data_IF_749294794456
#
_entry.id   IF_749294794456
#
_cell.length_a   1.000
_cell.length_b   1.000
_cell.length_c   1.000
_cell.angle_alpha   90.00
_cell.angle_beta   90.00
_cell.angle_gamma   90.00
#
_symmetry.space_group_name_H-M   'P 1'
#
loop_
_entity.id
_entity.type
_entity.pdbx_description
1 polymer ?
#
# COMPACT_ATOMS: atom_id res chain seq x y z
N UNK A 1 3.81 12.28 -7.05
CA UNK A 1 4.71 13.93 -7.57
C UNK A 1 4.58 14.43 -8.92
N UNK A 2 4.84 13.06 -10.04
CA UNK A 2 4.61 13.27 -11.28
C UNK A 2 3.09 13.78 -11.43
N UNK A 3 2.29 12.77 -11.35
CA UNK A 3 0.89 13.78 -11.51
C UNK A 3 0.42 15.01 -10.86
N UNK A 4 1.28 15.43 -9.36
CA UNK A 4 0.90 16.98 -9.21
C UNK A 4 1.62 17.75 -10.23
N UNK A 5 2.91 17.47 -10.51
CA UNK A 5 3.44 18.26 -12.12
C UNK A 5 2.47 18.54 -12.98
N UNK A 6 1.89 17.44 -13.21
CA UNK A 6 0.91 17.35 -14.84
C UNK A 6 -0.37 18.38 -14.35
N UNK A 7 -0.56 18.21 -12.98
CA UNK A 7 -1.75 19.29 -12.77
C UNK A 7 -1.07 21.09 -12.42
N UNK A 8 0.28 20.85 -13.30
CA UNK A 8 0.62 22.62 -12.99
C UNK A 8 1.29 23.28 -11.68
N UNK A 9 1.39 22.28 -10.19
CA UNK A 9 1.95 22.66 -9.22
C UNK A 9 3.83 22.52 -9.86
N UNK A 10 4.29 23.76 -9.18
CA UNK A 10 5.57 23.54 -8.55
C UNK A 10 6.31 22.20 -7.71
N UNK A 11 7.05 21.17 -8.09
CA UNK A 11 7.31 20.11 -7.00
C UNK A 11 8.51 20.05 -6.90
N UNK A 12 8.89 19.66 -5.17
CA UNK A 12 10.69 19.69 -5.14
C UNK A 12 10.78 18.38 -4.30
N UNK A 13 11.50 17.40 -4.43
CA UNK A 13 11.50 16.38 -3.92
C UNK A 13 12.61 16.84 -2.73
N UNK A 14 12.79 16.48 -1.79
CA UNK A 14 13.85 16.89 -0.29
C UNK A 14 14.23 15.47 0.19
N UNK A 15 14.86 14.91 0.64
CA UNK A 15 15.17 13.71 1.01
C UNK A 15 16.28 14.34 1.87
N UNK A 16 16.14 13.48 3.52
CA UNK A 16 17.19 13.56 4.48
C UNK A 16 18.41 13.40 4.13
N UNK A 17 18.89 12.18 3.64
CA UNK A 17 20.06 12.02 3.16
C UNK A 17 19.94 11.35 1.37
N UNK A 18 20.90 12.09 0.90
CA UNK A 18 20.89 11.01 -0.52
C UNK A 18 21.15 9.66 -0.73
N UNK A 19 19.97 9.14 -0.99
CA UNK A 19 20.17 7.54 -1.65
C UNK A 19 20.17 7.45 -2.79
N UNK A 20 20.39 8.40 -3.80
CA UNK A 20 21.14 8.17 -5.32
C UNK A 20 19.63 7.85 -6.03
N UNK A 21 20.10 7.49 -7.03
CA UNK A 21 19.08 7.65 -8.40
C UNK A 21 17.80 7.30 -7.89
N UNK A 22 16.72 7.52 -7.80
CA UNK A 22 15.04 7.81 -7.52
C UNK A 22 14.47 5.75 -7.95
N UNK A 23 14.32 5.09 -6.92
CA UNK A 23 13.44 3.81 -7.73
C UNK A 23 12.45 4.02 -8.57
N UNK A 24 12.00 4.94 -9.25
CA UNK A 24 10.69 5.15 -10.04
C UNK A 24 10.75 6.42 -10.49
N UNK A 25 11.24 6.25 -12.24
CA UNK A 25 11.52 7.65 -12.79
C UNK A 25 10.39 8.62 -12.07
N UNK A 26 11.18 9.67 -12.32
CA UNK A 26 10.35 10.93 -11.58
C UNK A 26 10.92 12.10 -12.79
N UNK A 27 9.72 13.01 -13.22
CA UNK A 27 9.90 13.95 -13.74
C UNK A 27 10.98 14.93 -13.85
N UNK A 28 11.49 14.98 -14.95
CA UNK A 28 12.88 16.03 -15.21
C UNK A 28 12.69 17.45 -14.36
N UNK A 29 11.29 17.76 -14.37
CA UNK A 29 10.66 18.91 -13.86
C UNK A 29 10.54 18.81 -12.27
N UNK A 30 11.05 17.64 -11.73
CA UNK A 30 11.17 17.94 -10.03
C UNK A 30 12.65 17.81 -9.23
N UNK A 31 12.95 19.04 -9.13
CA UNK A 31 14.21 18.91 -8.79
C UNK A 31 14.57 18.10 -7.10
N UNK A 32 15.89 17.45 -7.42
CA UNK A 32 16.15 16.45 -6.00
C UNK A 32 17.38 16.94 -5.13
N UNK A 33 16.61 17.29 -3.52
CA UNK A 33 17.81 17.87 -2.98
C UNK A 33 18.28 16.73 -2.02
N UNK A 34 19.27 16.58 -1.60
CA UNK A 34 19.45 16.14 -0.08
C UNK A 34 20.12 17.10 0.44
N UNK A 35 19.35 16.89 2.41
CA UNK A 35 19.71 17.79 3.14
C UNK A 35 20.80 17.53 3.54
N UNK A 36 22.32 16.67 3.93
CA UNK A 36 22.52 15.83 4.22
C UNK A 36 23.60 14.89 3.14
N UNK A 37 24.59 15.08 3.15
CA UNK A 37 25.99 13.66 2.32
C UNK A 37 25.48 12.46 3.17
N UNK A 38 25.89 12.35 4.78
CA UNK A 38 25.61 11.35 5.11
C UNK A 38 24.74 10.94 6.22
N UNK A 39 24.35 9.78 6.66
CA UNK A 39 23.29 8.98 7.45
C UNK A 39 23.25 10.15 8.38
N UNK A 40 22.39 10.66 9.47
CA UNK A 40 21.86 11.27 10.36
C UNK A 40 21.15 10.37 11.65
N UNK A 41 21.37 10.68 12.90
CA UNK A 41 20.96 10.45 13.62
C UNK A 41 19.62 11.53 13.88
N UNK A 42 18.29 11.18 13.66
CA UNK A 42 17.50 12.09 14.42
C UNK A 42 17.65 12.72 15.22
N UNK A 43 17.50 12.23 16.38
CA UNK A 43 17.71 12.88 17.69
C UNK A 43 19.37 13.69 17.87
N UNK A 44 19.87 13.19 17.65
CA UNK A 44 21.33 13.99 17.68
C UNK A 44 21.41 14.96 16.90
N UNK A 45 20.75 15.16 15.67
CA UNK A 45 21.05 15.96 14.75
C UNK A 45 19.22 16.83 14.42
N UNK A 46 18.61 16.78 15.73
CA UNK A 46 17.52 17.33 15.40
C UNK A 46 17.14 18.72 15.50
N UNK A 47 18.01 19.61 15.57
CA UNK A 47 18.08 20.97 15.34
C UNK A 47 18.58 21.70 13.99
N UNK A 48 19.43 20.92 13.73
CA UNK A 48 20.09 21.07 12.54
C UNK A 48 19.36 20.32 11.20
N UNK A 49 18.33 19.25 11.23
CA UNK A 49 17.75 18.88 10.81
C UNK A 49 16.42 20.21 10.48
N UNK A 50 15.59 20.75 11.21
CA UNK A 50 14.79 21.56 11.47
C UNK A 50 15.38 22.80 11.21
N UNK A 51 16.49 23.11 11.06
CA UNK A 51 16.71 24.51 10.67
C UNK A 51 17.23 24.36 8.82
N UNK A 52 17.73 23.30 8.94
CA UNK A 52 18.61 23.14 7.27
C UNK A 52 17.05 22.69 6.33
N UNK A 53 15.99 22.29 6.83
CA UNK A 53 14.64 22.15 6.31
C UNK A 53 14.04 23.42 6.10
N UNK A 54 13.95 23.88 7.50
CA UNK A 54 13.07 25.57 6.99
C UNK A 54 13.92 26.27 6.61
N UNK A 55 15.30 26.55 6.38
CA UNK A 55 15.55 27.93 5.52
C UNK A 55 15.68 26.98 3.84
N UNK A 56 15.87 25.60 3.67
CA UNK A 56 15.30 25.32 2.69
C UNK A 56 14.24 25.60 1.42
N UNK A 57 13.16 25.39 2.73
CA UNK A 57 11.62 25.54 2.03
C UNK A 57 11.55 27.12 2.46
N UNK A 58 12.46 27.79 2.94
CA UNK A 58 12.33 29.48 2.92
C UNK A 58 12.56 29.76 1.26
N UNK A 59 14.15 29.05 1.27
CA UNK A 59 14.60 29.67 0.01
C UNK A 59 14.06 29.34 -1.37
N UNK A 60 13.45 28.20 -0.77
CA UNK A 60 12.83 27.72 -2.59
C UNK A 60 11.39 27.97 -2.50
N UNK A 61 11.09 29.12 -1.26
CA UNK A 61 9.45 29.51 -1.68
C UNK A 61 8.74 28.69 -1.47
N UNK A 62 8.79 27.73 -1.01
CA UNK A 62 7.63 26.12 -0.63
C UNK A 62 6.36 26.72 0.62
N UNK A 63 5.48 26.84 -0.65
CA UNK A 63 4.24 26.62 0.57
C UNK A 63 3.70 25.50 1.61
N UNK A 64 3.97 24.14 0.78
CA UNK A 64 3.24 23.29 1.13
C UNK A 64 4.57 22.41 1.78
N UNK A 65 4.98 21.76 2.68
CA UNK A 65 5.72 20.63 3.08
C UNK A 65 4.61 19.35 2.99
N UNK A 66 4.86 18.40 2.60
CA UNK A 66 4.42 17.20 2.52
C UNK A 66 5.49 15.99 3.32
N UNK A 67 4.87 15.78 4.41
CA UNK A 67 6.06 14.61 4.88
C UNK A 67 5.43 13.64 5.17
N UNK A 68 5.91 12.51 4.17
CA UNK A 68 5.91 11.28 4.39
C UNK A 68 6.15 10.29 5.09
N UNK A 69 5.38 9.61 5.78
CA UNK A 69 5.09 8.92 6.84
C UNK A 69 5.55 9.18 8.59
N UNK A 70 4.84 9.62 8.92
CA UNK A 70 4.90 9.74 10.18
C UNK A 70 6.37 10.04 11.29
N UNK A 71 6.57 9.23 11.67
CA UNK A 71 8.32 9.15 12.04
C UNK A 71 9.05 10.75 11.37
N UNK A 72 9.00 11.11 10.32
CA UNK A 72 8.98 12.40 9.82
C UNK A 72 8.51 13.77 10.46
N UNK A 73 7.42 13.26 11.05
CA UNK A 73 7.01 14.94 11.51
C UNK A 73 7.88 15.04 12.49
N UNK A 74 8.22 14.17 13.08
CA UNK A 74 9.47 14.68 14.33
C UNK A 74 9.77 15.87 14.48
N UNK A 75 10.55 16.23 13.05
CA UNK A 75 10.91 17.10 12.55
C UNK A 75 10.44 18.15 11.19
N UNK A 76 9.77 17.43 10.61
CA UNK A 76 9.11 18.29 9.10
C UNK A 76 8.12 19.16 9.86
N UNK A 77 7.15 19.06 10.83
CA UNK A 77 5.83 20.09 11.42
C UNK A 77 6.61 21.11 12.23
N UNK A 78 7.72 20.95 13.06
CA UNK A 78 9.00 21.91 13.59
C UNK A 78 9.44 22.71 12.07
N UNK A 79 10.06 22.37 11.29
CA UNK A 79 10.41 23.16 10.00
C UNK A 79 9.51 23.79 9.39
N UNK A 80 8.42 22.98 8.81
CA UNK A 80 7.46 23.62 8.19
C UNK A 80 7.07 25.02 9.07
N UNK A 81 6.54 25.22 9.91
CA UNK A 81 6.15 25.94 11.56
C UNK A 81 7.04 27.45 11.21
N UNK A 82 8.41 26.66 11.57
CA UNK A 82 9.61 28.21 11.17
C UNK A 82 9.72 28.67 9.85
N UNK A 83 9.54 27.97 9.10
CA UNK A 83 9.25 28.47 7.62
C UNK A 83 7.96 29.01 7.29
N UNK A 84 7.12 29.06 8.18
CA UNK A 84 5.56 29.94 7.79
C UNK A 84 4.91 28.81 6.51
N UNK A 85 5.45 27.49 6.40
CA UNK A 85 4.82 26.78 5.68
C UNK A 85 3.79 25.78 5.46
N UNK A 86 2.80 25.42 5.09
CA UNK A 86 1.48 24.35 5.71
C UNK A 86 2.28 23.13 6.12
N UNK A 87 2.22 22.55 6.74
CA UNK A 87 2.45 20.95 6.94
C UNK A 87 1.40 19.71 6.76
N UNK A 88 1.60 18.90 5.79
CA UNK A 88 0.90 17.51 5.37
C UNK A 88 1.21 16.72 5.69
N UNK A 89 1.17 15.71 6.72
CA UNK A 89 1.66 14.37 6.85
C UNK A 89 0.75 13.03 6.24
N UNK A 90 1.30 12.55 5.28
CA UNK A 90 1.24 11.75 4.32
C UNK A 90 1.48 10.47 5.19
N UNK A 91 0.73 9.53 5.95
CA UNK A 91 1.01 8.53 6.52
C UNK A 91 0.79 7.33 5.45
N UNK A 92 1.53 5.74 5.55
CA UNK A 92 1.84 4.92 4.54
C UNK A 92 1.17 3.69 5.77
N UNK A 93 1.40 3.69 6.77
CA UNK A 93 1.24 2.51 7.70
C UNK A 93 -0.46 2.80 8.49
N UNK A 94 -0.92 1.71 8.80
CA UNK A 94 -2.23 1.98 9.60
C UNK A 94 -1.90 2.25 11.30
N UNK A 95 -2.84 3.02 11.81
CA UNK A 95 -2.62 3.65 12.92
C UNK A 95 -1.68 2.53 14.31
N UNK A 96 -2.61 1.06 14.43
CA UNK A 96 -2.01 0.56 15.47
C UNK A 96 -1.04 -0.38 14.97
N UNK A 97 -0.41 -0.72 13.43
CA UNK A 97 1.16 -1.34 13.48
C UNK A 97 2.58 -0.04 13.65
N UNK A 98 3.11 -0.13 14.64
CA UNK A 98 4.21 0.60 15.30
C UNK A 98 5.28 -0.13 14.59
N UNK A 99 5.36 -1.07 14.45
CA UNK A 99 7.20 -1.99 14.18
C UNK A 99 7.67 -1.61 15.56
N UNK A 100 7.53 -1.59 16.56
CA UNK A 100 8.06 -1.60 17.91
C UNK A 100 8.82 -0.10 17.71
N UNK A 101 8.35 0.93 17.50
CA UNK A 101 9.15 1.72 17.25
C UNK A 101 8.40 3.37 17.73
N UNK A 102 9.49 3.37 18.63
CA UNK A 102 8.18 4.56 19.37
C UNK A 102 8.62 6.19 18.75
N UNK A 103 9.40 5.65 17.83
CA UNK A 103 9.60 7.68 16.92
C UNK A 103 8.01 7.42 16.53
N UNK A 104 7.93 6.26 16.14
CA UNK A 104 6.40 6.23 15.08
C UNK A 104 5.07 6.74 16.00
N UNK A 105 5.07 6.29 17.14
CA UNK A 105 4.30 6.64 17.96
C UNK A 105 4.26 8.18 18.40
N UNK A 106 5.29 8.64 18.62
CA UNK A 106 5.32 10.29 18.72
C UNK A 106 5.29 10.81 17.31
N UNK A 107 5.64 10.76 16.47
CA UNK A 107 5.39 11.17 14.91
C UNK A 107 4.10 11.24 14.69
N UNK A 108 3.21 10.19 15.23
CA UNK A 108 1.87 10.74 15.01
C UNK A 108 1.02 11.51 15.68
N UNK A 109 1.94 11.37 17.18
CA UNK A 109 1.01 12.48 18.80
C UNK A 109 1.33 13.75 17.72
N UNK A 110 2.58 13.98 17.35
CA UNK A 110 3.06 15.64 16.40
C UNK A 110 2.25 15.58 15.33
N UNK A 111 2.19 14.86 14.78
CA UNK A 111 1.12 15.24 12.83
C UNK A 111 -0.17 15.51 13.64
N UNK A 112 -0.48 14.93 14.56
CA UNK A 112 -2.41 15.31 15.04
C UNK A 112 -2.36 16.11 15.72
N UNK A 113 -1.46 16.70 16.49
CA UNK A 113 -1.64 17.61 17.15
C UNK A 113 -1.00 19.15 16.50
N UNK A 114 -0.21 18.66 15.66
CA UNK A 114 0.38 20.21 15.04
C UNK A 114 0.76 20.31 14.04
N UNK A 115 0.74 19.21 13.17
CA UNK A 115 0.34 19.57 11.67
C UNK A 115 -0.53 20.33 11.02
N UNK A 116 -1.07 20.80 10.03
CA UNK A 116 -2.26 21.40 9.37
C UNK A 116 -3.22 20.19 9.11
N UNK A 117 -2.60 18.87 8.47
CA UNK A 117 -3.56 18.32 8.05
C UNK A 117 -2.40 16.97 8.05
N UNK A 118 -3.30 15.35 8.51
CA UNK A 118 -2.85 14.13 8.00
C UNK A 118 -3.86 13.54 7.07
N UNK A 119 -2.68 12.99 6.41
CA UNK A 119 -3.28 12.06 5.26
C UNK A 119 -3.07 10.76 5.72
N UNK A 120 -4.18 9.80 5.49
CA UNK A 120 -4.00 8.34 5.69
C UNK A 120 -4.49 7.69 4.56
N UNK A 121 -4.10 6.31 4.45
CA UNK A 121 -4.78 5.61 3.01
C UNK A 121 -6.15 5.37 2.76
N UNK A 122 -6.77 5.06 4.34
CA UNK A 122 -8.10 4.47 4.03
C UNK A 122 -8.87 5.33 5.11
N UNK A 123 -10.65 4.95 4.76
CA UNK A 123 -11.39 5.51 5.62
C UNK A 123 -11.26 4.82 7.41
N UNK A 124 -11.14 3.20 7.68
CA UNK A 124 -10.57 2.41 8.74
C UNK A 124 -9.69 3.44 9.40
N UNK A 125 -8.70 3.68 8.71
CA UNK A 125 -7.68 4.49 9.77
C UNK A 125 -7.98 5.48 10.08
N UNK A 126 -8.70 6.22 8.99
CA UNK A 126 -9.41 7.83 9.94
C UNK A 126 -9.86 7.48 11.22
N UNK A 127 -10.71 6.28 11.44
CA UNK A 127 -11.15 6.31 12.72
C UNK A 127 -9.94 5.49 14.25
N UNK A 128 -9.50 4.95 14.07
CA UNK A 128 -8.06 4.46 14.21
C UNK A 128 -7.53 5.63 14.91
N UNK A 129 -6.88 6.54 14.02
CA UNK A 129 -6.48 7.64 14.44
C UNK A 129 -7.03 8.72 15.36
N UNK A 130 -8.16 8.89 15.28
CA UNK A 130 -9.51 9.72 15.83
C UNK A 130 -9.29 9.00 17.55
N UNK A 131 -9.42 7.57 17.60
CA UNK A 131 -9.60 7.01 18.91
C UNK A 131 -8.05 7.12 19.55
N UNK A 132 -6.97 7.02 18.61
CA UNK A 132 -5.63 7.02 19.25
C UNK A 132 -4.67 8.20 19.33
N UNK A 133 -5.12 9.39 19.29
CA UNK A 133 -4.94 10.72 19.55
C UNK A 133 -5.96 11.30 19.75
N UNK A 134 -5.23 12.71 20.30
CA UNK A 134 -5.84 14.13 20.58
C UNK A 134 -5.94 14.83 18.87
N UNK A 135 -6.71 14.85 18.32
CA UNK A 135 -6.68 15.65 17.03
C UNK A 135 -7.09 16.93 16.84
N UNK A 136 -5.91 17.51 16.01
CA UNK A 136 -6.16 19.05 15.96
C UNK A 136 -6.00 19.51 14.00
N UNK A 137 -5.37 18.44 13.66
CA UNK A 137 -5.22 18.53 12.24
C UNK A 137 -6.17 18.38 11.53
N UNK A 138 -6.54 18.62 10.59
CA UNK A 138 -7.59 18.08 9.50
C UNK A 138 -7.23 16.37 9.54
N UNK A 139 -8.09 15.48 9.09
CA UNK A 139 -7.45 14.12 9.04
C UNK A 139 -8.47 13.67 7.69
N UNK A 140 -7.78 13.34 6.98
CA UNK A 140 -8.71 12.95 5.60
C UNK A 140 -8.07 11.70 5.03
N UNK A 141 -8.82 10.80 4.58
CA UNK A 141 -8.37 9.49 3.68
C UNK A 141 -8.15 9.86 2.24
N UNK A 142 -6.99 9.95 1.71
CA UNK A 142 -6.60 9.57 0.25
C UNK A 142 -5.79 8.27 0.03
N UNK A 143 -6.50 7.78 -0.96
CA UNK A 143 -5.75 6.20 -1.34
C UNK A 143 -4.56 6.55 -2.38
N UNK A 144 -3.56 5.49 -1.84
CA UNK A 144 -2.52 5.52 -3.68
C UNK A 144 -3.39 5.31 -4.72
N UNK A 145 -2.35 5.39 -5.43
CA UNK A 145 -2.99 5.05 -6.96
C UNK A 145 -2.68 3.87 -7.61
N UNK A 146 -3.83 3.27 -7.85
CA UNK A 146 -3.56 1.97 -8.54
C UNK A 146 -2.68 2.14 -9.93
N UNK A 147 -2.24 0.99 -10.97
CA UNK A 147 -1.61 1.43 -12.02
C UNK A 147 -2.95 1.34 -12.29
N UNK A 148 -2.55 1.74 -14.08
CA UNK A 148 -3.63 1.72 -15.15
C UNK A 148 -4.03 0.13 -15.27
N UNK A 149 -5.35 0.33 -15.45
CA UNK A 149 -6.63 -0.72 -15.86
C UNK A 149 -5.94 -1.17 -17.27
N UNK A 150 -5.89 -2.91 -17.24
CA UNK A 150 -5.26 -3.16 -18.45
C UNK A 150 -6.37 -3.77 -19.10
N UNK A 151 -6.51 -3.77 -20.63
CA UNK A 151 -7.78 -3.83 -21.78
C UNK A 151 -7.40 -5.76 -21.60
N UNK A 152 -6.78 -6.25 -20.74
CA UNK A 152 -6.27 -7.98 -21.33
C UNK A 152 -7.79 -8.19 -21.01
N UNK A 153 -8.06 -9.24 -21.79
CA UNK A 153 -9.07 -9.93 -21.18
C UNK A 153 -8.98 -11.00 -20.18
N UNK A 154 -9.59 -11.64 -19.12
CA UNK A 154 -9.29 -12.55 -18.23
C UNK A 154 -9.46 -13.75 -19.19
N UNK A 155 -8.54 -14.61 -18.23
CA UNK A 155 -8.01 -16.14 -19.14
C UNK A 155 -9.01 -16.98 -17.81
N UNK A 156 -10.29 -17.09 -18.70
CA UNK A 156 -11.64 -17.78 -18.14
C UNK A 156 -11.33 -19.75 -17.77
N UNK A 157 -10.27 -19.91 -18.63
CA UNK A 157 -9.56 -21.49 -18.41
C UNK A 157 -8.49 -21.77 -17.54
N UNK A 158 -7.94 -20.66 -17.09
CA UNK A 158 -6.80 -20.66 -16.15
C UNK A 158 -7.13 -20.84 -15.08
N UNK A 159 -6.37 -21.87 -14.45
CA UNK A 159 -5.97 -22.93 -13.36
C UNK A 159 -4.82 -22.07 -12.12
N UNK A 160 -4.85 -20.91 -12.26
CA UNK A 160 -3.59 -20.06 -11.21
C UNK A 160 -4.42 -19.23 -10.48
N UNK A 161 -4.27 -19.81 -8.83
CA UNK A 161 -4.46 -18.68 -8.16
C UNK A 161 -2.71 -18.07 -7.87
N UNK A 162 -2.34 -16.59 -7.84
CA UNK A 162 -1.65 -15.95 -7.72
C UNK A 162 -1.63 -14.85 -6.51
N UNK A 163 -0.52 -15.42 -5.52
CA UNK A 163 0.04 -14.37 -4.39
C UNK A 163 1.25 -13.91 -4.31
N UNK A 164 1.25 -12.14 -4.66
CA UNK A 164 2.70 -11.57 -4.56
C UNK A 164 3.01 -10.68 -3.60
N UNK A 165 4.33 -10.63 -2.87
CA UNK A 165 4.53 -9.63 -1.90
C UNK A 165 5.83 -10.01 -1.30
N UNK A 166 6.14 -9.38 -0.15
CA UNK A 166 7.70 -9.38 0.67
C UNK A 166 6.90 -10.99 1.26
N UNK A 167 8.10 -11.65 1.40
CA UNK A 167 8.00 -13.42 2.00
C UNK A 167 8.37 -12.35 4.03
N UNK A 168 7.44 -12.16 4.11
CA UNK A 168 7.42 -11.54 5.78
C UNK A 168 6.09 -12.07 6.51
N UNK A 169 6.23 -12.57 8.04
CA UNK A 169 5.33 -12.30 8.72
C UNK A 169 3.95 -11.39 8.56
N UNK A 170 4.01 -10.45 8.07
CA UNK A 170 2.87 -9.21 7.79
C UNK A 170 2.27 -10.33 6.52
N UNK A 171 2.70 -10.79 5.59
CA UNK A 171 2.27 -11.22 4.34
C UNK A 171 1.36 -12.94 4.32
N UNK A 172 1.99 -13.12 5.38
CA UNK A 172 1.37 -14.30 5.91
C UNK A 172 1.19 -15.69 5.31
N UNK A 173 2.32 -15.91 4.72
CA UNK A 173 1.82 -17.08 3.57
C UNK A 173 1.83 -18.14 4.15
N UNK A 174 2.29 -17.94 5.26
CA UNK A 174 2.47 -19.55 6.10
C UNK A 174 0.77 -19.75 6.71
N UNK A 175 0.21 -18.74 6.71
CA UNK A 175 -1.53 -19.13 6.71
C UNK A 175 -1.71 -19.33 5.88
N UNK A 176 -1.58 -19.12 4.09
CA UNK A 176 -1.90 -19.44 2.71
C UNK A 176 -1.97 -20.73 2.55
N UNK A 177 -0.42 -21.19 2.73
CA UNK A 177 0.11 -22.59 2.71
C UNK A 177 -1.08 -23.25 3.57
N UNK A 178 -0.88 -23.09 4.91
CA UNK A 178 -1.96 -23.99 5.35
C UNK A 178 -3.63 -24.15 4.90
N UNK A 179 -3.78 -23.24 4.35
CA UNK A 179 -5.25 -22.98 3.44
C UNK A 179 -5.42 -23.76 2.24
N UNK A 180 -4.25 -23.87 1.73
CA UNK A 180 -3.75 -24.64 0.31
C UNK A 180 -3.89 -25.87 0.64
N UNK A 181 -3.21 -26.21 1.53
CA UNK A 181 -3.22 -27.78 2.47
C UNK A 181 -4.51 -28.17 2.34
N UNK A 182 -5.43 -27.83 3.00
CA UNK A 182 -7.14 -28.00 2.68
C UNK A 182 -7.55 -27.84 1.12
N UNK A 183 -7.73 -26.86 0.61
CA UNK A 183 -8.10 -27.28 -1.11
C UNK A 183 -7.09 -27.70 -1.89
N UNK A 184 -5.69 -28.90 -1.70
CA UNK A 184 -5.78 -29.69 -2.12
C UNK A 184 -6.14 -31.21 -1.85
N UNK A 185 -7.15 -31.37 -0.87
CA UNK A 185 -7.73 -32.22 -0.50
C UNK A 185 -9.09 -32.16 -0.97
N UNK A 186 -9.40 -31.32 -1.81
CA UNK A 186 -10.76 -31.07 -2.60
C UNK A 186 -10.60 -31.19 -3.90
N UNK A 187 -11.72 -32.54 -4.58
CA UNK A 187 -11.33 -32.46 -5.84
C UNK A 187 -11.83 -31.61 -6.77
N UNK A 188 -12.69 -30.48 -6.17
CA UNK A 188 -12.49 -29.02 -7.07
C UNK A 188 -11.21 -28.31 -7.44
N UNK A 189 -10.27 -28.79 -6.52
CA UNK A 189 -8.87 -28.42 -6.49
C UNK A 189 -8.35 -29.11 -7.74
N UNK A 190 -8.43 -29.83 -8.41
CA UNK A 190 -7.88 -30.85 -9.28
C UNK A 190 -7.30 -29.76 -10.54
N UNK A 191 -6.29 -29.73 -10.96
CA UNK A 191 -5.45 -29.05 -12.25
C UNK A 191 -5.30 -27.39 -11.68
N UNK A 192 -5.60 -26.85 -9.81
CA UNK A 192 -5.51 -25.28 -9.73
C UNK A 192 -3.37 -25.53 -9.10
N UNK A 193 -3.53 -24.56 -9.29
CA UNK A 193 -1.86 -24.51 -9.27
C UNK A 193 -1.70 -23.14 -8.13
N UNK A 194 -1.33 -22.77 -7.11
CA UNK A 194 -0.59 -21.47 -6.80
C UNK A 194 0.65 -21.22 -6.80
N UNK A 195 0.91 -19.68 -7.30
CA UNK A 195 2.25 -19.36 -7.87
C UNK A 195 2.35 -18.17 -6.14
N UNK A 196 3.35 -17.92 -5.70
CA UNK A 196 3.81 -16.98 -4.92
C UNK A 196 4.73 -16.63 -4.99
N UNK A 197 5.16 -15.01 -5.61
CA UNK A 197 5.82 -14.55 -5.81
C UNK A 197 6.32 -13.25 -5.27
N UNK A 198 7.56 -13.70 -4.77
CA UNK A 198 8.14 -12.66 -3.78
C UNK A 198 9.60 -13.22 -3.06
N UNK A 199 9.86 -12.00 -2.14
CA UNK A 199 11.61 -12.68 -1.98
C UNK A 199 11.59 -12.03 -0.06
N UNK A 200 11.93 -12.75 0.61
CA UNK A 200 11.96 -12.35 2.18
C UNK A 200 12.23 -13.40 2.78
N UNK A 201 12.76 -12.77 3.94
CA UNK A 201 13.12 -13.30 5.21
C UNK A 201 13.12 -14.60 5.47
N UNK A 202 11.29 -14.95 5.12
CA UNK A 202 10.85 -15.83 5.83
C UNK A 202 10.87 -17.34 4.81
N UNK A 203 12.02 -16.63 3.69
CA UNK A 203 11.65 -17.90 2.67
C UNK A 203 11.84 -19.11 2.29
N UNK A 204 12.95 -19.57 3.40
CA UNK A 204 13.14 -20.84 3.40
C UNK A 204 12.41 -21.56 4.40
N UNK A 205 11.76 -20.94 5.40
CA UNK A 205 10.75 -21.46 6.27
C UNK A 205 9.34 -22.03 5.21
N UNK A 206 8.83 -21.22 4.21
CA UNK A 206 7.79 -21.20 3.78
C UNK A 206 8.16 -22.29 2.59
N UNK A 207 9.47 -22.66 2.18
CA UNK A 207 10.00 -23.63 1.36
C UNK A 207 9.80 -24.99 2.35
N UNK A 208 10.41 -25.15 3.20
CA UNK A 208 10.03 -26.51 4.49
C UNK A 208 8.23 -26.04 4.31
N UNK A 209 8.00 -25.26 4.64
CA UNK A 209 6.54 -25.59 4.83
C UNK A 209 5.59 -26.04 3.90
N UNK A 210 5.70 -25.94 2.37
CA UNK A 210 5.35 -26.41 1.44
C UNK A 210 5.67 -27.67 0.84
N UNK A 211 6.25 -28.14 1.61
CA UNK A 211 6.92 -29.82 1.37
C UNK A 211 5.86 -30.53 1.69
N UNK A 212 5.78 -31.52 0.68
CA UNK A 212 4.65 -32.55 0.80
C UNK A 212 2.92 -31.76 0.21
N UNK A 213 3.14 -30.52 -0.60
CA UNK A 213 2.27 -29.66 -1.03
C UNK A 213 2.43 -29.88 -2.96
N UNK A 214 1.76 -30.43 -3.70
CA UNK A 214 2.20 -30.92 -4.85
C UNK A 214 2.01 -29.73 -6.25
N UNK A 215 1.23 -28.94 -5.58
CA UNK A 215 1.11 -27.85 -6.30
C UNK A 215 1.09 -26.11 -6.09
N UNK A 216 2.46 -26.03 -5.75
CA UNK A 216 3.09 -25.09 -4.78
C UNK A 216 4.22 -24.81 -5.40
N UNK A 217 4.13 -23.39 -5.86
CA UNK A 217 5.15 -22.72 -6.53
C UNK A 217 5.43 -21.45 -5.67
N UNK A 218 7.03 -21.36 -4.83
CA UNK A 218 7.37 -19.88 -4.26
C UNK A 218 8.55 -19.96 -5.57
N UNK A 219 8.39 -18.77 -6.03
CA UNK A 219 9.37 -17.97 -7.39
C UNK A 219 9.76 -16.77 -6.77
N UNK A 220 11.21 -16.17 -6.91
CA UNK A 220 12.00 -15.06 -6.74
C UNK A 220 10.62 -13.72 -7.35
N UNK A 221 10.91 -12.58 -6.30
CA UNK A 221 10.08 -11.54 -7.17
C UNK A 221 11.29 -11.24 -8.24
N UNK A 222 10.34 -11.29 -9.38
CA UNK A 222 10.97 -10.56 -10.96
C UNK A 222 10.23 -9.07 -11.36
N UNK A 223 11.50 -8.65 -12.07
CA UNK A 223 10.55 -6.76 -12.54
C UNK A 223 9.56 -7.92 -13.52
N UNK A 224 8.35 -7.23 -13.97
CA UNK A 224 7.59 -7.39 -14.45
C UNK A 224 6.50 -8.77 -14.34
N UNK A 225 5.84 -8.61 -12.83
CA UNK A 225 4.90 -9.33 -12.48
C UNK A 225 3.83 -9.41 -13.41
N UNK A 226 3.42 -8.14 -14.77
CA UNK A 226 2.26 -8.27 -15.39
C UNK A 226 1.99 -9.41 -15.97
N UNK A 227 2.79 -10.79 -16.41
CA UNK A 227 2.69 -11.77 -17.13
C UNK A 227 2.48 -12.67 -16.35
N UNK A 228 2.72 -12.82 -15.10
CA UNK A 228 1.96 -13.54 -13.79
C UNK A 228 0.35 -13.18 -13.58
N UNK A 229 -0.21 -11.71 -13.30
CA UNK A 229 -1.65 -11.47 -13.09
C UNK A 229 -2.49 -11.77 -14.72
N UNK A 230 -1.59 -11.58 -16.14
CA UNK A 230 -2.44 -11.77 -17.02
C UNK A 230 -2.36 -13.51 -16.82
N UNK A 231 -1.90 -13.83 -16.66
CA UNK A 231 -2.13 -15.64 -16.89
C UNK A 231 -2.89 -16.02 -15.63
N UNK A 232 -3.33 -15.34 -14.21
CA UNK A 232 -3.91 -16.14 -13.13
C UNK A 232 -5.26 -15.76 -13.58
N UNK A 233 -6.13 -16.88 -12.49
CA UNK A 233 -7.51 -16.98 -12.50
C UNK A 233 -8.09 -15.90 -11.61
N UNK A 234 -7.12 -15.88 -10.43
CA UNK A 234 -7.33 -15.10 -9.63
C UNK A 234 -6.24 -14.92 -8.29
N UNK A 235 -6.75 -14.00 -7.75
CA UNK A 235 -5.69 -13.30 -7.04
C UNK A 235 -5.61 -13.78 -4.98
N UNK A 236 -5.06 -13.95 -4.10
CA UNK A 236 -5.20 -14.28 -3.10
C UNK A 236 -4.43 -13.30 -2.14
N UNK A 237 -4.12 -12.51 -1.26
CA UNK A 237 -3.86 -11.77 -0.09
C UNK A 237 -4.27 -12.79 1.67
N UNK A 238 -3.27 -13.30 1.89
CA UNK A 238 -3.06 -13.37 3.58
C UNK A 238 -2.20 -12.62 4.36
N UNK A 239 -2.52 -11.18 4.47
CA UNK A 239 -1.81 -10.36 4.95
C UNK A 239 -2.68 -10.37 6.33
N UNK A 240 -1.63 -10.32 7.57
CA UNK A 240 -2.38 -10.13 9.09
C UNK A 240 -2.29 -8.63 9.41
N UNK A 241 -2.11 -7.70 8.13
CA UNK A 241 -1.91 -6.18 8.38
C UNK A 241 -1.42 -5.55 7.59
N UNK A 242 -2.16 -4.38 7.07
CA UNK A 242 -2.15 -3.50 5.67
C UNK A 242 -2.23 -2.23 6.40
N UNK A 243 -1.72 -1.15 5.68
CA UNK A 243 -2.16 0.25 5.05
C UNK A 243 -3.18 0.18 4.15
N UNK A 244 -2.57 -0.03 3.13
CA UNK A 244 -3.68 0.01 1.77
C UNK A 244 -2.73 -0.81 0.68
N UNK A 245 -3.08 -2.48 0.47
CA UNK A 245 -2.11 -3.05 0.13
C UNK A 245 -2.14 -2.89 -1.49
N UNK A 246 -1.56 -2.40 -2.69
CA UNK A 246 -1.21 -1.82 -3.61
C UNK A 246 -1.26 -3.25 -4.42
N UNK A 247 -0.88 -4.72 -3.93
CA UNK A 247 -0.56 -5.84 -4.70
C UNK A 247 -2.45 -6.29 -5.34
N UNK A 248 -3.51 -5.81 -3.75
CA UNK A 248 -4.61 -5.59 -4.60
C UNK A 248 -5.47 -5.28 -5.59
N UNK A 249 -4.74 -3.41 -5.55
CA UNK A 249 -5.21 -2.83 -6.76
C UNK A 249 -4.16 -3.34 -8.11
N UNK A 250 -3.02 -3.85 -8.08
CA UNK A 250 -2.37 -4.06 -8.94
C UNK A 250 -3.37 -5.85 -9.83
N UNK A 251 -3.65 -6.40 -8.82
CA UNK A 251 -4.33 -7.81 -9.34
C UNK A 251 -5.68 -7.32 -9.64
N UNK A 252 -6.41 -6.01 -9.38
CA UNK A 252 -7.84 -5.76 -9.53
C UNK A 252 -7.44 -4.89 -10.48
N UNK A 253 -6.72 -4.18 -11.53
CA UNK A 253 -6.35 -3.31 -12.49
C UNK A 253 -6.14 -4.71 -13.46
N UNK A 254 -5.33 -5.61 -13.37
CA UNK A 254 -5.18 -6.38 -13.87
C UNK A 254 -6.66 -7.30 -14.48
N UNK A 255 -7.91 -7.11 -13.53
CA UNK A 255 -8.59 -7.90 -13.68
C UNK A 255 -9.23 -9.19 -13.34
N UNK A 256 -8.00 -9.25 -11.69
CA UNK A 256 -8.39 -10.47 -10.99
C UNK A 256 -9.26 -10.61 -10.29
N UNK A 257 -10.07 -11.30 -9.65
CA UNK A 257 -11.11 -11.44 -8.51
C UNK A 257 -9.75 -12.03 -7.66
N UNK A 258 -10.37 -11.04 -6.04
CA UNK A 258 -9.33 -11.46 -5.21
C UNK A 258 -10.09 -11.90 -4.19
N UNK A 259 -9.39 -12.86 -3.18
CA UNK A 259 -9.43 -13.59 -2.22
C UNK A 259 -9.20 -12.90 -0.87
N UNK A 260 -9.48 -12.56 0.04
CA UNK A 260 -7.96 -11.67 0.71
C UNK A 260 -8.91 -11.40 2.49
N UNK A 261 -7.83 -11.86 3.58
CA UNK A 261 -8.09 -11.74 4.68
C UNK A 261 -8.87 -9.96 4.79
N UNK A 262 -9.92 -9.97 5.67
CA UNK A 262 -10.08 -8.37 5.96
C UNK A 262 -9.55 -7.74 7.19
N UNK A 263 -8.25 -8.15 6.83
CA UNK A 263 -7.82 -7.14 7.93
C UNK A 263 -7.95 -5.59 8.32
N UNK A 264 -7.38 -5.32 9.61
CA UNK A 264 -8.05 -3.88 9.91
C UNK A 264 -8.25 -2.92 9.10
N UNK A 265 -6.92 -2.43 8.43
CA UNK A 265 -7.53 -1.73 7.24
C UNK A 265 -6.84 -2.65 5.70
N UNK A 266 -7.38 -1.63 5.15
CA UNK A 266 -6.82 -1.75 3.41
C UNK A 266 -7.80 -2.98 2.79
N UNK A 267 -7.80 -4.04 2.89
CA UNK A 267 -8.62 -4.97 1.88
C UNK A 267 -10.33 -4.48 1.57
N UNK A 268 -10.76 -4.13 2.44
CA UNK A 268 -12.04 -3.90 2.72
C UNK A 268 -12.02 -2.66 1.70
N UNK A 269 -11.43 -2.30 1.77
CA UNK A 269 -11.21 -0.27 1.24
C UNK A 269 -11.45 -0.17 -0.32
N UNK A 270 -10.81 -1.37 -1.17
CA UNK A 270 -10.42 -2.05 -2.01
C UNK A 270 -11.04 -3.36 -2.70
N UNK A 271 -11.42 -3.85 -1.91
CA UNK A 271 -12.45 -5.29 -2.38
C UNK A 271 -13.92 -5.02 -1.95
N UNK A 272 -14.68 -5.05 -2.85
CA UNK A 272 -16.38 -5.21 -2.47
C UNK A 272 -16.47 -6.62 -2.27
N UNK A 273 -16.98 -6.96 -1.11
CA UNK A 273 -17.34 -8.71 -0.64
C UNK A 273 -18.44 -8.99 -1.64
N UNK A 274 -18.45 -9.91 -2.05
CA UNK A 274 -19.45 -10.65 -3.54
C UNK A 274 -19.55 -9.90 -4.70
N UNK A 275 -18.68 -9.14 -4.88
CA UNK A 275 -18.85 -8.14 -6.13
C UNK A 275 -17.57 -8.38 -6.35
N UNK A 276 -16.21 -7.88 -6.46
CA UNK A 276 -15.41 -7.89 -7.22
C UNK A 276 -14.12 -8.95 -6.41
N UNK A 277 -14.61 -9.58 -5.58
CA UNK A 277 -13.59 -10.53 -4.74
C UNK A 277 -14.34 -11.20 -3.65
N UNK A 278 -13.77 -11.70 -2.64
CA UNK A 278 -13.90 -12.78 -1.36
C UNK A 278 -13.23 -11.99 -0.13
N UNK A 279 -14.16 -11.55 0.77
CA UNK A 279 -13.08 -10.83 2.21
C UNK A 279 -13.75 -12.28 3.39
N UNK A 280 -12.69 -12.96 3.66
CA UNK A 280 -12.68 -13.67 4.67
C UNK A 280 -12.22 -12.94 6.04
N UNK A 281 -12.23 -13.32 6.95
CA UNK A 281 -12.44 -13.12 8.67
C UNK A 281 -10.52 -13.33 8.43
N UNK A 282 -9.81 -12.32 9.04
CA UNK A 282 -8.48 -12.43 9.22
C UNK A 282 -8.01 -13.47 10.24
N UNK A 283 -6.59 -14.09 9.69
CA UNK A 283 -5.87 -15.08 10.33
C UNK A 283 -6.83 -16.76 10.52
N UNK A 284 -7.87 -16.88 9.35
CA UNK A 284 -8.55 -18.04 9.65
C UNK A 284 -8.45 -18.52 8.12
N UNK A 285 -7.19 -19.47 7.95
CA UNK A 285 -6.68 -20.76 7.07
C UNK A 285 -8.01 -21.12 6.10
N UNK A 286 -8.99 -21.72 7.00
CA UNK A 286 -9.93 -22.82 6.83
C UNK A 286 -11.06 -21.75 6.00
N UNK A 287 -11.30 -20.33 6.12
CA UNK A 287 -12.13 -19.58 5.92
C UNK A 287 -11.82 -19.21 4.63
N UNK A 288 -10.59 -18.99 4.22
CA UNK A 288 -9.60 -18.40 3.13
C UNK A 288 -9.66 -20.08 1.85
N UNK A 289 -9.12 -21.44 2.30
CA UNK A 289 -9.45 -22.20 1.84
C UNK A 289 -11.18 -22.37 1.45
N UNK A 290 -11.73 -22.12 1.95
CA UNK A 290 -12.96 -22.26 1.69
C UNK A 290 -14.18 -21.44 0.22
N UNK A 291 -12.91 -20.22 0.40
CA UNK A 291 -13.71 -19.10 -0.53
C UNK A 291 -12.61 -18.89 -1.77
N UNK A 292 -11.64 -20.16 -1.64
CA UNK A 292 -10.70 -20.13 -3.08
C UNK A 292 -11.54 -21.66 -3.60
N UNK A 293 -11.65 -22.05 -2.85
CA UNK A 293 -12.88 -23.31 -3.48
C UNK A 293 -14.01 -23.01 -4.05
N UNK A 294 -14.50 -21.64 -3.82
CA UNK A 294 -16.04 -21.43 -3.95
C UNK A 294 -15.92 -20.84 -5.59
N UNK A 295 -14.78 -20.26 -5.77
CA UNK A 295 -14.38 -19.14 -6.99
C UNK A 295 -13.69 -20.49 -7.89
N UNK A 296 -12.98 -21.49 -7.77
CA UNK A 296 -12.01 -22.97 -8.35
C UNK A 296 -13.96 -23.49 -8.96
N UNK A 297 -14.88 -23.32 -8.34
CA UNK A 297 -15.82 -23.82 -8.77
C UNK A 297 -16.70 -22.94 -9.66
N UNK A 298 -16.77 -22.11 -9.57
CA UNK A 298 -17.54 -20.78 -10.52
C UNK A 298 -16.86 -20.17 -11.06
N UNK A 299 -16.69 -20.48 -12.59
CA UNK A 299 -15.98 -19.67 -13.45
C UNK A 299 -17.07 -18.80 -14.05
N UNK A 300 -17.85 -18.56 -14.33
CA UNK A 300 -18.85 -17.24 -14.51
C UNK A 300 -18.96 -16.38 -13.51
N UNK A 301 -18.62 -16.90 -11.95
CA UNK A 301 -18.46 -15.69 -11.26
C UNK A 301 -16.96 -15.28 -11.24
N UNK A 302 -15.89 -15.81 -11.46
CA UNK A 302 -14.50 -15.27 -11.75
C UNK A 302 -14.63 -14.05 -12.70
N UNK A 303 -15.66 -14.73 -13.93
CA UNK A 303 -15.95 -13.81 -15.18
C UNK A 303 -16.26 -12.16 -14.33
N UNK A 304 -17.49 -12.51 -13.97
CA UNK A 304 -18.63 -11.51 -13.58
C UNK A 304 -17.50 -10.36 -13.02
N UNK A 305 -17.07 -11.01 -11.33
CA UNK A 305 -15.91 -10.40 -10.33
C UNK A 305 -14.68 -10.00 -11.27
N UNK A 306 -13.98 -10.13 -12.08
CA UNK A 306 -12.96 -9.66 -13.33
C UNK A 306 -13.30 -8.12 -13.56
N UNK A 307 -14.97 -7.97 -13.76
CA UNK A 307 -15.13 -7.08 -15.11
C UNK A 307 -15.21 -5.58 -13.78
N UNK A 308 -15.60 -6.40 -12.93
CA UNK A 308 -16.18 -5.67 -11.67
C UNK A 308 -15.42 -4.71 -11.01
N UNK A 309 -14.05 -5.96 -11.14
CA UNK A 309 -13.18 -5.37 -10.37
C UNK A 309 -11.97 -4.68 -10.82
N UNK A 310 -12.34 -4.70 -12.48
CA UNK A 310 -11.38 -3.25 -13.66
C UNK A 310 -12.45 -2.29 -12.74
N UNK A 311 -13.66 -1.86 -13.11
CA UNK A 311 -14.47 -0.67 -12.86
C UNK A 311 -14.30 -0.47 -11.14
N UNK A 312 -13.90 -1.09 -10.19
CA UNK A 312 -13.45 -0.85 -9.01
C UNK A 312 -11.98 -0.06 -9.10
N UNK A 313 -11.35 -1.25 -9.87
CA UNK A 313 -9.51 -0.22 -10.05
C UNK A 313 -9.37 1.02 -10.83
N UNK A 314 -10.42 1.29 -11.35
CA UNK A 314 -10.93 2.65 -12.07
C UNK A 314 -10.69 3.98 -10.80
N UNK A 315 -11.60 3.62 -9.55
CA UNK A 315 -11.99 4.45 -8.89
C UNK A 315 -10.59 4.78 -7.68
N UNK A 316 -9.60 4.20 -8.33
CA UNK A 316 -8.23 4.32 -7.56
C UNK A 316 -7.22 4.84 -8.44
N UNK A 317 -7.26 5.03 -10.05
CA UNK A 317 -6.70 6.00 -10.81
C UNK A 317 -6.04 6.97 -10.64
N UNK A 318 -4.92 7.20 -11.43
CA UNK A 318 -4.43 8.87 -10.92
C UNK A 318 -5.30 10.08 -10.87
N UNK A 319 -6.04 10.11 -12.18
CA UNK A 319 -7.61 11.13 -12.20
C UNK A 319 -8.16 11.24 -11.03
N UNK A 320 -9.00 10.16 -10.31
CA UNK A 320 -9.68 10.65 -9.12
C UNK A 320 -8.71 10.56 -7.89
N UNK A 321 -7.23 9.97 -7.34
CA UNK A 321 -6.74 10.23 -6.33
C UNK A 321 -6.28 11.57 -6.78
N UNK A 322 -5.59 11.93 -7.60
CA UNK A 322 -5.01 13.26 -7.88
C UNK A 322 -6.19 14.49 -7.65
N UNK A 323 -7.38 13.95 -7.76
CA UNK A 323 -8.62 15.21 -7.84
C UNK A 323 -8.22 15.52 -6.01
N UNK A 324 -8.24 14.35 -5.44
CA UNK A 324 -8.77 14.36 -4.12
C UNK A 324 -7.32 15.56 -3.53
N UNK A 325 -6.19 14.29 -4.08
CA UNK A 325 -4.65 15.71 -3.28
C UNK A 325 -4.74 16.99 -4.02
N UNK A 326 -5.64 17.30 -4.79
CA UNK A 326 -5.84 18.70 -5.38
C UNK A 326 -6.59 19.55 -4.85
N UNK A 327 -7.87 19.27 -3.92
CA UNK A 327 -9.01 19.51 -3.20
C UNK A 327 -8.14 19.88 -2.11
N UNK A 328 -7.46 19.07 -1.27
CA UNK A 328 -6.63 18.72 -0.04
C UNK A 328 -5.42 20.33 -0.10
N UNK A 329 -4.76 20.27 -1.37
CA UNK A 329 -4.05 21.62 -1.56
C UNK A 329 -4.81 22.84 -1.40
N UNK A 330 -5.49 22.81 -2.48
CA UNK A 330 -5.73 23.92 -2.72
C UNK A 330 -6.78 24.76 -1.54
N UNK A 331 -7.70 23.98 -1.06
CA UNK A 331 -8.55 24.41 0.19
C UNK A 331 -7.94 24.03 1.83
N UNK A 332 -6.64 24.04 1.64
CA UNK A 332 -6.00 24.38 2.80
C UNK A 332 -5.16 25.55 3.43
N UNK A 333 -5.94 26.56 2.83
CA UNK A 333 -4.90 27.61 2.59
C UNK A 333 -5.85 28.98 3.83
N UNK A 334 -7.28 27.96 3.95
CA UNK A 334 -7.70 28.91 4.84
C UNK A 334 -8.19 28.86 6.60
#
# INVERSE_FOLDING_TARGET
>A
MNGLVRQGCDVRLVELVGAGAPAFPLSPDIPLTALFDRPVKIFNSWFRIVWRLSRFLKREKIDTLVVVESTHALYGVAAAKMAGARCVVWEHFNFNVTLNRRKRVWGRQIAARWADDVVVLTQRDTALWREGTTFRARLTAIPNMAPPVTDRSYPPDSRLVLAAGRLTEQKSYDLLLRAWRIVEQDPASAGWDLLIRGDGPDRDALLQQAEGLHRVTIAPAIGGIDADYARAAMFVASSRYEGLPMVLLEAMSAGLPVVAFDCETGPAEIVRDGETGLLVPPEEPEALAVALLELMRAPERRQAMSDAARLRAAAFQEGPVMARWMDLLRNGGR
#
